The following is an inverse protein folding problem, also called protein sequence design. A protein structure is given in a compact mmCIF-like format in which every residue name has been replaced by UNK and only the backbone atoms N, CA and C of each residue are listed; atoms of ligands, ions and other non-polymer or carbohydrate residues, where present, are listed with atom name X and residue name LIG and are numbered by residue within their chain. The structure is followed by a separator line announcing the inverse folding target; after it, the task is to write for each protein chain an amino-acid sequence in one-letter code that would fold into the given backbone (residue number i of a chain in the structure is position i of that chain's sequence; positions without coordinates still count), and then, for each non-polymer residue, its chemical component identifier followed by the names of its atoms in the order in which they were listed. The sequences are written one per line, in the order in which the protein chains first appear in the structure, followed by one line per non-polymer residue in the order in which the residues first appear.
data_IF_438136557952
#
_entry.id   IF_438136557952
#
_cell.length_a   1.000
_cell.length_b   1.000
_cell.length_c   1.000
_cell.angle_alpha   90.00
_cell.angle_beta   90.00
_cell.angle_gamma   90.00
#
_symmetry.space_group_name_H-M   'P 1'
#
loop_
_entity.id
_entity.type
_entity.pdbx_description
1 polymer ?
#
# COMPACT_ATOMS: atom_id res chain seq x y z
N UNK A 1 17.31 -12.29 9.55
CA UNK A 1 17.73 -11.36 8.69
C UNK A 1 19.07 -10.97 9.10
N UNK A 2 20.08 -11.34 8.01
CA UNK A 2 21.29 -10.57 8.54
C UNK A 2 21.85 -9.34 9.07
N UNK A 3 22.73 -8.98 9.86
CA UNK A 3 22.70 -7.55 10.54
C UNK A 3 23.07 -6.48 9.46
N UNK A 4 24.08 -6.81 8.58
CA UNK A 4 24.48 -6.01 7.64
C UNK A 4 23.34 -5.40 6.37
N UNK A 5 21.98 -6.09 6.82
CA UNK A 5 20.84 -5.18 5.88
C UNK A 5 20.75 -3.85 6.45
N UNK A 6 20.88 -3.71 7.62
CA UNK A 6 20.67 -2.04 8.83
C UNK A 6 21.72 -1.53 8.03
N UNK A 7 22.49 -1.95 7.53
CA UNK A 7 24.05 -0.97 7.22
C UNK A 7 23.80 -0.55 5.51
N UNK A 8 22.74 -0.75 5.05
CA UNK A 8 22.22 -1.14 3.54
C UNK A 8 21.75 0.76 3.72
N UNK A 9 22.05 1.84 2.47
CA UNK A 9 21.70 3.23 2.62
C UNK A 9 20.39 2.84 2.03
N UNK A 10 19.19 3.33 2.79
CA UNK A 10 17.90 3.60 1.75
C UNK A 10 17.81 3.93 0.66
N UNK A 11 16.58 3.76 0.02
CA UNK A 11 16.65 5.06 -1.30
C UNK A 11 16.31 6.31 -0.50
N UNK A 12 16.90 7.40 -1.36
CA UNK A 12 16.33 8.72 -1.09
C UNK A 12 14.74 8.63 -1.32
N UNK A 13 14.24 8.91 -0.50
CA UNK A 13 12.38 9.31 -0.25
C UNK A 13 11.47 10.52 -1.04
N UNK A 14 11.53 9.87 -2.14
CA UNK A 14 10.59 11.29 -3.39
C UNK A 14 9.59 11.82 -2.51
N UNK A 15 9.00 13.11 -2.62
CA UNK A 15 7.91 13.41 -1.94
C UNK A 15 6.85 12.97 -2.59
N UNK A 16 5.93 12.55 -2.12
CA UNK A 16 4.68 11.23 -1.77
C UNK A 16 3.70 12.71 -3.03
N UNK A 17 3.28 11.70 -4.33
CA UNK A 17 2.21 12.23 -5.52
C UNK A 17 1.25 13.39 -4.76
N UNK A 18 0.64 14.32 -5.49
CA UNK A 18 -0.76 14.94 -5.09
C UNK A 18 -1.52 14.24 -5.15
N UNK A 19 -1.46 13.25 -6.07
CA UNK A 19 -2.69 11.72 -6.05
C UNK A 19 -2.08 10.80 -5.42
N UNK A 20 -2.76 10.08 -5.22
CA UNK A 20 -2.49 8.29 -4.88
C UNK A 20 -4.03 7.07 -4.42
N UNK A 21 -3.79 6.23 -4.69
CA UNK A 21 -4.70 5.63 -3.87
C UNK A 21 -4.20 4.49 -2.81
N UNK A 22 -4.83 3.77 -2.23
CA UNK A 22 -4.10 2.92 -1.17
C UNK A 22 -5.28 1.55 -1.04
N UNK A 23 -4.47 0.53 -0.88
CA UNK A 23 -5.25 -0.51 -0.97
C UNK A 23 -4.98 -1.15 0.88
N UNK A 24 -5.69 -1.12 1.46
CA UNK A 24 -5.34 -1.36 3.15
C UNK A 24 -5.71 -2.85 3.48
N UNK A 25 -4.42 -3.85 3.17
CA UNK A 25 -3.97 -4.96 3.61
C UNK A 25 -5.04 -5.87 5.24
N UNK A 26 -4.26 -4.55 5.92
CA UNK A 26 -4.73 -5.28 6.86
C UNK A 26 -5.33 -4.58 8.41
N UNK A 27 -5.90 -4.51 9.14
CA UNK A 27 -6.14 -3.81 10.79
C UNK A 27 -4.98 -2.78 11.15
N UNK A 28 -3.49 -4.04 10.89
CA UNK A 28 -2.40 -3.23 11.42
C UNK A 28 -2.03 -1.65 10.61
N UNK A 29 -2.86 -1.32 9.51
CA UNK A 29 -2.69 -0.07 8.28
C UNK A 29 -3.84 0.85 8.98
N UNK A 30 -4.73 0.50 9.70
CA UNK A 30 -5.93 1.65 9.74
C UNK A 30 -5.15 2.94 10.08
N UNK A 31 -4.23 3.63 10.38
CA UNK A 31 -3.37 4.45 10.48
C UNK A 31 -3.37 5.21 9.49
N UNK A 32 -2.61 4.33 8.10
CA UNK A 32 -2.28 4.95 7.26
C UNK A 32 -3.13 5.18 6.07
N UNK A 33 -4.50 3.96 6.20
CA UNK A 33 -5.63 3.99 5.71
C UNK A 33 -6.39 5.73 5.87
N UNK A 34 -6.01 5.73 6.54
CA UNK A 34 -7.13 6.71 7.75
C UNK A 34 -6.54 8.34 6.91
N UNK A 35 -5.07 8.27 7.08
CA UNK A 35 -4.21 9.72 6.51
C UNK A 35 -4.05 9.31 5.05
N UNK A 36 -4.58 8.37 3.96
CA UNK A 36 -4.69 8.40 2.89
C UNK A 36 -5.95 8.99 2.61
N UNK A 37 -7.32 8.78 3.60
CA UNK A 37 -8.52 9.26 3.28
C UNK A 37 -8.40 10.70 3.17
N UNK A 38 -7.69 11.02 4.51
CA UNK A 38 -7.57 12.78 5.05
C UNK A 38 -7.00 13.44 3.80
N UNK A 39 -6.10 12.45 2.83
CA UNK A 39 -5.74 13.49 1.37
C UNK A 39 -7.04 13.26 0.05
N UNK A 40 -7.83 13.04 0.60
CA UNK A 40 -8.74 12.94 -0.50
C UNK A 40 -8.65 11.57 -1.67
N UNK A 41 -7.92 10.54 -1.00
CA UNK A 41 -7.27 9.68 -1.98
C UNK A 41 -8.41 8.13 -1.83
N UNK A 42 -8.67 7.63 -3.02
CA UNK A 42 -9.79 6.41 -2.59
C UNK A 42 -8.84 5.19 -2.18
N UNK A 43 -9.80 5.24 -1.20
CA UNK A 43 -9.44 3.94 0.21
C UNK A 43 -10.05 2.30 0.14
N UNK A 44 -9.55 1.67 -0.35
CA UNK A 44 -10.18 -0.06 -0.46
C UNK A 44 -9.36 -0.73 1.00
N UNK A 45 -10.45 -1.83 1.53
CA UNK A 45 -9.88 -2.46 2.31
C UNK A 45 -9.90 -3.96 1.44
N UNK A 46 -8.19 -4.63 0.87
CA UNK A 46 -9.10 -6.37 1.00
C UNK A 46 -8.88 -6.88 1.93
N UNK A 47 -10.05 -8.34 2.06
CA UNK A 47 -10.14 -8.88 2.68
C UNK A 47 -9.08 -10.26 2.51
N UNK A 48 -7.70 -10.08 2.95
CA UNK A 48 -6.72 -11.33 2.97
C UNK A 48 -6.10 -11.54 4.42
N UNK A 49 -5.01 -11.74 4.95
CA UNK A 49 -4.18 -11.66 5.43
C UNK A 49 -3.27 -10.66 5.37
N UNK A 50 -2.44 -10.05 6.23
CA UNK A 50 -0.93 -8.87 5.94
C UNK A 50 -0.10 -9.25 5.07
N UNK A 51 0.35 -10.67 5.01
CA UNK A 51 1.23 -11.32 4.17
C UNK A 51 0.51 -11.71 2.68
N UNK A 52 -0.65 -11.53 2.23
CA UNK A 52 -1.66 -12.29 1.05
C UNK A 52 -0.66 -11.32 -0.23
N UNK A 53 -0.07 -10.42 -0.67
CA UNK A 53 0.74 -9.51 -1.44
C UNK A 53 2.18 -11.37 -1.64
N UNK A 54 2.37 -11.83 -0.68
CA UNK A 54 3.52 -12.93 -0.66
C UNK A 54 3.25 -14.18 -1.11
N UNK A 55 1.79 -14.21 -0.09
CA UNK A 55 1.32 -15.71 -0.49
C UNK A 55 0.59 -16.12 -1.05
N UNK A 56 -0.42 -15.53 -1.93
CA UNK A 56 -0.97 -15.14 -3.04
C UNK A 56 -1.64 -13.97 -3.95
N UNK A 57 -0.78 -13.09 -4.30
CA UNK A 57 -0.14 -11.98 -4.93
C UNK A 57 -1.34 -11.48 -5.93
N UNK A 58 -1.80 -12.67 -6.46
CA UNK A 58 -2.91 -12.07 -7.95
C UNK A 58 -3.99 -11.45 -7.47
N UNK A 59 -4.88 -11.74 -6.45
CA UNK A 59 -6.20 -10.85 -5.69
C UNK A 59 -5.78 -9.62 -5.36
N UNK A 60 -4.16 -9.46 -5.09
CA UNK A 60 -3.77 -8.07 -4.72
C UNK A 60 -3.58 -7.51 -5.90
N UNK A 61 -3.11 -7.68 -6.93
CA UNK A 61 -2.68 -6.79 -8.29
C UNK A 61 -4.40 -6.16 -9.09
N UNK A 62 -5.23 -7.35 -9.04
CA UNK A 62 -6.59 -6.65 -9.58
C UNK A 62 -6.90 -5.81 -8.68
N UNK A 63 -6.79 -5.90 -7.59
CA UNK A 63 -7.24 -4.72 -6.52
C UNK A 63 -6.68 -3.56 -7.07
N UNK A 64 -5.55 -3.64 -7.18
CA UNK A 64 -4.30 -2.32 -7.53
C UNK A 64 -5.21 -1.80 -8.62
N UNK A 65 -4.91 -2.67 -9.79
CA UNK A 65 -5.91 -2.23 -11.08
C UNK A 65 -6.73 -1.72 -11.05
N UNK A 66 -7.93 -2.20 -10.34
CA UNK A 66 -8.90 -1.57 -10.04
C UNK A 66 -8.98 -0.11 -9.53
N UNK A 67 -8.19 -0.16 -8.75
CA UNK A 67 -8.12 1.53 -7.91
C UNK A 67 -7.03 3.00 -8.56
N UNK A 68 -6.31 2.04 -9.55
CA UNK A 68 -6.00 2.73 -10.97
C UNK A 68 -7.06 3.52 -11.39
N UNK A 69 -8.02 2.64 -11.95
CA UNK A 69 -8.81 2.80 -13.18
C UNK A 69 -10.00 3.77 -12.74
N UNK A 70 -10.05 4.26 -11.11
CA UNK A 70 -11.06 5.35 -10.46
C UNK A 70 -10.47 6.70 -11.22
N UNK A 71 -9.20 6.66 -11.61
CA UNK A 71 -8.81 7.97 -11.93
C UNK A 71 -8.96 8.77 -13.36
N UNK A 72 -9.06 8.06 -14.68
CA UNK A 72 -9.67 8.14 -15.83
C UNK A 72 -11.66 8.50 -15.97
#
# INVERSE_FOLDING_TARGET
MPLDYFAEVAPDPRPLPTWGAYLQLSDTYDAEAAAAAQRGWPVRRFDGDHLTILTDPRPVVDRILELTVERL
#
